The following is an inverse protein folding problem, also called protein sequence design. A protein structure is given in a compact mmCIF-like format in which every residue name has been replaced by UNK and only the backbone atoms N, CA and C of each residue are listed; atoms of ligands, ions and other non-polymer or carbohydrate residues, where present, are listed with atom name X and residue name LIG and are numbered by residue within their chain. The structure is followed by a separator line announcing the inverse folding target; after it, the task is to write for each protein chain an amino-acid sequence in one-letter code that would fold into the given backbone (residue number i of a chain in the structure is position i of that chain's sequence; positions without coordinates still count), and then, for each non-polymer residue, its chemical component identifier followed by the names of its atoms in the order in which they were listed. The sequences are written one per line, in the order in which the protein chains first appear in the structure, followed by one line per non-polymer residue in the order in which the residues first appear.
data_IF_280910881178
#
_entry.id   IF_280910881178
#
_cell.length_a   1.000
_cell.length_b   1.000
_cell.length_c   1.000
_cell.angle_alpha   90.00
_cell.angle_beta   90.00
_cell.angle_gamma   90.00
#
_symmetry.space_group_name_H-M   'P 1'
#
loop_
_entity.id
_entity.type
_entity.pdbx_description
1 polymer ?
#
# COMPACT_ATOMS: atom_id res chain seq x y z
N UNK A 1 -3.79 -35.95 -6.48
CA UNK A 1 -3.61 -34.98 -6.82
C UNK A 1 -3.90 -33.77 -8.17
N UNK A 2 -4.03 -34.20 -9.11
CA UNK A 2 -3.83 -33.59 -10.61
C UNK A 2 -5.42 -33.23 -10.51
N UNK A 3 -6.34 -34.08 -10.08
CA UNK A 3 -7.86 -33.35 -10.27
C UNK A 3 -8.11 -32.22 -9.62
N UNK A 4 -7.63 -32.12 -8.25
CA UNK A 4 -7.45 -30.79 -7.59
C UNK A 4 -7.04 -29.76 -7.86
N UNK A 5 -5.87 -29.57 -8.15
CA UNK A 5 -5.31 -28.72 -9.37
C UNK A 5 -6.29 -28.06 -10.41
N UNK A 6 -6.55 -28.79 -11.00
CA UNK A 6 -7.68 -28.49 -12.90
C UNK A 6 -8.64 -27.36 -12.13
N UNK A 7 -9.10 -27.44 -10.51
CA UNK A 7 -10.24 -26.63 -10.29
C UNK A 7 -9.89 -25.64 -10.31
N UNK A 8 -8.11 -25.27 -9.53
CA UNK A 8 -8.00 -23.51 -9.15
C UNK A 8 -7.03 -23.19 -10.48
N UNK A 9 -6.68 -23.73 -11.80
CA UNK A 9 -5.65 -23.84 -12.98
C UNK A 9 -6.59 -21.96 -12.97
N UNK A 10 -7.66 -21.92 -13.63
CA UNK A 10 -8.18 -21.02 -14.58
C UNK A 10 -7.88 -19.45 -13.19
N UNK A 11 -8.14 -20.00 -11.78
CA UNK A 11 -8.01 -19.15 -11.03
C UNK A 11 -6.71 -18.77 -10.67
N UNK A 12 -5.47 -19.64 -10.60
CA UNK A 12 -4.42 -19.53 -10.85
C UNK A 12 -3.58 -18.25 -11.80
N UNK A 13 -4.18 -18.45 -12.80
CA UNK A 13 -3.79 -18.24 -14.61
C UNK A 13 -4.22 -16.35 -14.06
N UNK A 14 -6.05 -16.65 -13.78
CA UNK A 14 -6.53 -15.02 -13.50
C UNK A 14 -5.60 -14.06 -12.21
N UNK A 15 -5.22 -14.78 -11.66
CA UNK A 15 -4.30 -14.14 -10.11
C UNK A 15 -3.33 -13.87 -10.80
N UNK A 16 -2.46 -14.45 -11.42
CA UNK A 16 -0.96 -14.20 -11.74
C UNK A 16 -1.12 -13.11 -13.04
N UNK A 17 -2.19 -13.47 -13.97
CA UNK A 17 -1.97 -11.78 -15.10
C UNK A 17 -2.30 -10.90 -14.09
N UNK A 18 -3.37 -10.56 -13.65
CA UNK A 18 -3.45 -9.28 -12.80
C UNK A 18 -2.69 -8.81 -11.76
N UNK A 19 -2.08 -9.71 -10.76
CA UNK A 19 -1.02 -9.61 -9.93
C UNK A 19 0.08 -9.27 -10.52
N UNK A 20 1.00 -9.27 -11.51
CA UNK A 20 2.54 -9.65 -11.67
C UNK A 20 2.07 -7.80 -12.41
N UNK A 21 1.45 -7.58 -13.44
CA UNK A 21 1.56 -5.83 -13.07
C UNK A 21 1.76 -5.24 -11.98
N UNK A 22 0.49 -5.50 -11.17
CA UNK A 22 0.40 -4.95 -9.53
C UNK A 22 1.89 -4.86 -9.06
N UNK A 23 2.26 -6.01 -9.03
CA UNK A 23 3.50 -6.45 -8.29
C UNK A 23 4.54 -5.50 -8.98
N UNK A 24 4.95 -5.22 -10.21
CA UNK A 24 5.68 -4.55 -11.14
C UNK A 24 5.85 -3.04 -10.77
N UNK A 25 4.31 -2.45 -10.64
CA UNK A 25 4.08 -1.04 -10.07
C UNK A 25 4.64 -1.01 -8.63
N UNK A 26 4.33 -1.63 -8.12
CA UNK A 26 5.02 -1.50 -6.40
C UNK A 26 6.06 -2.05 -5.74
N UNK A 27 7.19 -2.80 -7.16
CA UNK A 27 8.54 -3.20 -7.42
C UNK A 27 8.81 -1.58 -7.57
N UNK A 28 8.48 -0.95 -8.68
CA UNK A 28 8.64 0.04 -9.20
C UNK A 28 8.56 1.09 -8.18
N UNK A 29 7.80 1.71 -7.66
CA UNK A 29 7.73 2.64 -6.51
C UNK A 29 8.87 2.42 -5.04
N UNK A 30 9.31 0.99 -4.53
CA UNK A 30 10.09 0.62 -3.64
C UNK A 30 11.43 0.89 -4.22
N UNK A 31 11.94 0.65 -5.78
CA UNK A 31 12.97 1.26 -6.25
C UNK A 31 12.88 2.88 -6.50
N UNK A 32 11.93 3.34 -6.51
CA UNK A 32 11.89 4.91 -6.84
C UNK A 32 12.26 5.28 -4.96
N UNK A 33 11.75 4.98 -4.29
CA UNK A 33 11.97 5.54 -2.92
C UNK A 33 13.42 5.41 -2.77
N UNK A 34 14.18 4.14 -2.97
CA UNK A 34 15.87 3.81 -3.40
C UNK A 34 16.55 4.88 -3.75
N UNK A 35 16.42 4.84 -4.85
CA UNK A 35 16.63 6.07 -5.62
C UNK A 35 16.68 7.41 -5.21
N UNK A 36 15.99 8.05 -4.78
CA UNK A 36 15.45 9.35 -4.25
C UNK A 36 16.51 9.32 -3.07
N UNK A 37 16.22 8.34 -1.94
CA UNK A 37 16.92 8.08 -0.51
C UNK A 37 18.50 8.37 -1.22
N UNK A 38 18.92 7.72 -2.56
CA UNK A 38 20.58 7.52 -2.86
C UNK A 38 20.91 8.71 -2.66
N UNK A 39 20.46 9.56 -4.24
CA UNK A 39 20.38 10.70 -4.89
C UNK A 39 20.29 12.01 -3.66
N UNK A 40 19.66 11.60 -3.20
CA UNK A 40 19.55 13.21 -1.65
C UNK A 40 20.44 13.14 -0.64
N UNK A 41 20.81 11.49 -0.46
CA UNK A 41 22.07 11.41 0.27
C UNK A 41 23.12 11.62 -0.15
N UNK A 42 23.93 11.41 -1.20
CA UNK A 42 24.69 11.53 -2.51
C UNK A 42 25.05 13.39 -2.03
N UNK A 43 24.34 14.24 -2.22
CA UNK A 43 23.89 15.52 -2.03
C UNK A 43 24.29 15.93 -1.06
N UNK A 44 23.75 15.83 0.01
CA UNK A 44 24.17 16.81 1.39
C UNK A 44 22.93 15.26 2.54
N UNK A 45 23.98 15.24 3.44
CA UNK A 45 23.09 14.47 4.75
C UNK A 45 22.13 14.87 5.53
N UNK A 46 22.04 16.61 5.29
CA UNK A 46 21.48 17.54 6.08
C UNK A 46 20.13 17.52 5.50
N UNK A 47 20.16 17.21 3.90
CA UNK A 47 18.61 17.09 2.94
C UNK A 47 18.46 16.27 2.99
N UNK A 48 18.76 15.18 2.98
CA UNK A 48 19.09 13.75 3.46
C UNK A 48 17.46 13.63 4.66
N UNK A 49 18.57 14.09 6.27
CA UNK A 49 17.44 14.54 7.15
C UNK A 49 16.38 14.91 6.74
N UNK A 50 16.39 16.31 6.54
CA UNK A 50 15.00 16.95 5.98
C UNK A 50 14.02 16.04 5.42
N UNK A 51 14.56 15.37 4.51
CA UNK A 51 13.73 14.31 3.84
C UNK A 51 13.05 13.55 4.12
N UNK A 52 13.69 12.99 5.24
CA UNK A 52 13.02 11.59 5.84
C UNK A 52 12.05 12.40 6.93
N UNK A 53 11.79 13.32 7.54
CA UNK A 53 11.56 13.74 8.40
C UNK A 53 10.29 13.83 7.65
N UNK A 54 10.15 14.91 6.59
CA UNK A 54 8.63 15.09 5.31
C UNK A 54 8.06 14.06 4.95
N UNK A 55 9.13 12.86 4.44
CA UNK A 55 8.36 11.71 3.77
C UNK A 55 7.73 10.93 4.82
N UNK A 56 8.26 10.89 5.88
CA UNK A 56 7.87 10.15 7.31
C UNK A 56 6.30 10.72 7.50
N UNK A 57 6.20 12.00 7.72
CA UNK A 57 4.81 12.80 7.69
C UNK A 57 3.92 12.33 6.77
N UNK A 58 4.39 12.51 5.46
CA UNK A 58 3.51 12.38 4.16
C UNK A 58 3.46 10.74 4.10
N UNK A 59 4.05 9.61 4.41
CA UNK A 59 3.56 8.52 4.56
C UNK A 59 2.75 7.93 4.95
N UNK A 60 2.36 8.56 6.19
CA UNK A 60 1.23 7.90 6.77
C UNK A 60 -0.17 8.48 6.14
N UNK A 61 -0.26 10.14 5.29
CA UNK A 61 -1.24 10.72 4.99
C UNK A 61 -1.39 9.97 3.56
N UNK A 62 -0.97 9.71 2.83
CA UNK A 62 -0.50 8.86 1.42
C UNK A 62 -1.38 7.44 1.27
N UNK A 63 -0.92 6.68 2.69
CA UNK A 63 -1.35 5.75 3.14
C UNK A 63 -2.73 5.79 3.39
N UNK A 64 -3.51 6.47 3.89
CA UNK A 64 -4.76 6.76 4.82
C UNK A 64 -5.47 7.24 2.99
N UNK A 65 -4.97 8.22 1.89
CA UNK A 65 -5.14 8.24 1.48
C UNK A 65 -5.60 7.04 0.05
N UNK A 66 -4.61 6.78 -0.21
CA UNK A 66 -4.81 5.29 -1.10
C UNK A 66 -5.71 4.27 -0.59
N UNK A 67 -5.87 3.99 0.95
CA UNK A 67 -6.63 2.84 1.47
C UNK A 67 -8.25 3.60 1.39
N UNK A 68 -8.34 4.89 1.41
CA UNK A 68 -9.80 5.55 1.05
C UNK A 68 -10.34 5.54 -0.62
N UNK A 69 -9.04 5.01 -1.31
CA UNK A 69 -9.58 4.78 -2.69
C UNK A 69 -9.72 3.29 -2.97
N UNK A 70 -9.42 2.46 -2.10
CA UNK A 70 -9.77 1.04 -2.66
C UNK A 70 -11.46 0.50 -2.50
N UNK A 71 -12.02 1.57 -1.81
CA UNK A 71 -13.39 1.65 -2.09
C UNK A 71 -14.14 1.46 -3.43
N UNK A 72 -13.00 2.40 -4.50
CA UNK A 72 -13.62 2.15 -6.20
C UNK A 72 -13.78 0.72 -6.35
N UNK A 73 -12.25 0.02 -5.77
CA UNK A 73 -12.19 -1.29 -6.76
C UNK A 73 -13.52 -2.03 -6.33
N UNK A 74 -13.51 -2.34 -5.07
CA UNK A 74 -15.13 -3.21 -4.59
C UNK A 74 -16.02 -2.73 -5.61
N UNK A 75 -16.22 -1.56 -5.87
CA UNK A 75 -17.79 -1.60 -6.46
C UNK A 75 -17.71 -1.28 -7.83
N UNK A 76 -16.35 -0.68 -8.60
CA UNK A 76 -16.40 -0.60 -9.90
C UNK A 76 -16.36 -2.36 -10.67
N UNK A 77 -15.45 -3.53 -9.61
CA UNK A 77 -15.49 -4.67 -9.81
C UNK A 77 -16.66 -5.36 -9.89
N UNK A 78 -17.57 -4.84 -8.93
CA UNK A 78 -19.03 -5.61 -8.81
C UNK A 78 -19.91 -5.05 -10.10
N UNK A 79 -20.27 -3.57 -10.38
CA UNK A 79 -20.35 -3.39 -11.27
C UNK A 79 -20.11 -3.76 -12.69
N UNK A 80 -18.69 -4.03 -12.71
CA UNK A 80 -18.06 -4.78 -13.97
C UNK A 80 -18.55 -6.14 -14.46
N UNK A 81 -18.64 -7.15 -12.98
CA UNK A 81 -19.20 -8.00 -12.89
C UNK A 81 -20.56 -8.44 -13.19
N UNK A 82 -21.40 -7.17 -12.99
CA UNK A 82 -22.44 -6.64 -13.55
C UNK A 82 -23.19 -6.30 -14.95
N UNK A 83 -21.82 -6.43 -15.80
CA UNK A 83 -21.86 -5.60 -17.01
C UNK A 83 -22.69 -4.41 -17.23
N UNK A 84 -22.45 -3.60 -15.98
CA UNK A 84 -23.07 -2.29 -15.96
C UNK A 84 -22.17 -0.93 -15.95
N UNK A 85 -21.76 -1.47 -17.39
CA UNK A 85 -20.71 0.23 -17.92
C UNK A 85 -21.23 1.55 -17.71
N UNK A 86 -22.06 1.81 -18.03
CA UNK A 86 -22.84 2.84 -17.83
C UNK A 86 -22.89 3.21 -16.42
N UNK A 87 -22.94 2.60 -15.68
CA UNK A 87 -22.90 2.84 -13.96
C UNK A 87 -21.72 2.84 -13.33
N UNK A 88 -20.73 2.24 -14.29
CA UNK A 88 -19.41 2.34 -13.30
C UNK A 88 -18.92 4.13 -14.01
N UNK A 89 -19.15 4.46 -14.95
CA UNK A 89 -18.78 5.77 -15.30
C UNK A 89 -19.69 6.97 -14.26
N UNK A 90 -20.93 6.48 -13.50
CA UNK A 90 -21.80 7.80 -13.31
C UNK A 90 -21.06 7.81 -11.60
N UNK A 91 -20.32 6.66 -11.12
CA UNK A 91 -20.06 5.93 -10.18
C UNK A 91 -18.91 6.88 -10.08
N UNK A 92 -17.82 6.60 -10.62
CA UNK A 92 -16.54 7.13 -10.88
C UNK A 92 -16.61 9.13 -10.80
N UNK A 93 -17.81 9.30 -11.17
CA UNK A 93 -17.55 10.53 -11.03
C UNK A 93 -17.93 11.38 -9.49
N UNK A 94 -19.29 10.40 -9.01
CA UNK A 94 -19.37 10.73 -7.19
C UNK A 94 -17.85 10.19 -6.65
N UNK A 95 -16.93 9.36 -7.36
CA UNK A 95 -15.87 8.69 -6.50
C UNK A 95 -14.90 9.59 -6.85
N UNK A 96 -14.56 10.45 -7.66
CA UNK A 96 -13.66 11.26 -7.78
C UNK A 96 -14.32 12.69 -6.80
N UNK A 97 -15.11 12.92 -6.96
CA UNK A 97 -15.53 13.85 -6.08
C UNK A 97 -15.59 13.49 -4.52
N UNK A 98 -15.27 12.43 -4.49
CA UNK A 98 -15.27 12.02 -2.89
C UNK A 98 -13.58 11.73 -2.29
N UNK A 99 -13.23 11.30 -3.55
CA UNK A 99 -11.61 11.53 -3.25
C UNK A 99 -11.25 12.68 -3.35
N UNK A 100 -11.56 13.80 -3.96
CA UNK A 100 -11.08 15.19 -4.22
C UNK A 100 -11.31 16.05 -3.01
N UNK A 101 -12.71 15.37 -2.38
CA UNK A 101 -13.16 16.26 -0.75
C UNK A 101 -11.70 15.16 0.11
N UNK A 102 -11.55 14.38 0.12
CA UNK A 102 -10.63 13.40 1.31
C UNK A 102 -9.44 14.63 0.69
N UNK A 103 -8.73 14.23 -0.76
CA UNK A 103 -8.00 15.28 -0.95
C UNK A 103 -7.60 16.53 -0.05
N UNK A 104 -8.48 17.38 -0.11
CA UNK A 104 -8.62 18.48 -0.03
C UNK A 104 -8.83 18.28 2.09
N UNK A 105 -8.97 17.50 2.42
CA UNK A 105 -9.13 17.58 4.03
C UNK A 105 -7.95 16.80 4.33
N UNK A 106 -7.03 16.00 4.03
CA UNK A 106 -5.57 15.76 4.25
C UNK A 106 -4.61 16.88 3.86
N UNK A 107 -4.83 17.38 2.68
CA UNK A 107 -3.93 19.03 2.60
C UNK A 107 -4.55 20.35 3.89
N UNK A 108 -5.86 19.87 4.07
CA UNK A 108 -6.27 20.79 5.35
C UNK A 108 -5.24 20.64 6.38
N UNK A 109 -5.20 19.43 7.17
CA UNK A 109 -4.44 18.62 8.25
C UNK A 109 -2.73 18.90 7.75
N UNK A 110 -2.44 18.62 6.74
CA UNK A 110 -0.96 18.94 6.32
C UNK A 110 -0.64 20.31 6.32
N UNK A 111 -1.52 21.54 5.97
CA UNK A 111 -1.17 22.67 6.39
C UNK A 111 -1.29 23.49 7.49
N UNK A 112 -1.98 23.10 8.94
CA UNK A 112 -2.24 22.96 10.15
C UNK A 112 -0.76 22.23 10.90
N UNK A 113 -0.22 21.07 9.78
CA UNK A 113 1.30 20.70 10.56
C UNK A 113 2.07 21.39 10.35
N UNK A 114 1.88 22.09 9.18
CA UNK A 114 3.05 22.91 8.28
C UNK A 114 3.43 24.06 9.16
N UNK A 115 1.93 24.62 9.49
CA UNK A 115 2.32 26.33 10.58
C UNK A 115 2.48 26.34 11.69
N UNK A 116 2.82 24.85 12.49
CA UNK A 116 3.43 24.31 13.48
C UNK A 116 4.26 23.85 13.52
N UNK A 117 5.32 23.09 12.60
CA UNK A 117 5.94 22.93 11.97
C UNK A 117 7.25 22.93 13.01
N UNK A 118 7.40 24.06 13.74
CA UNK A 118 8.59 24.31 14.54
C UNK A 118 8.17 23.97 16.28
N UNK A 119 7.49 23.39 16.29
CA UNK A 119 6.77 22.87 17.26
C UNK A 119 6.96 20.97 17.20
N UNK A 120 7.72 20.63 16.22
CA UNK A 120 7.81 19.08 15.96
C UNK A 120 8.95 18.80 16.83
N UNK A 121 9.93 19.61 17.13
CA UNK A 121 11.16 19.23 17.81
C UNK A 121 12.39 18.80 17.10
N UNK A 122 12.37 19.21 15.32
CA UNK A 122 13.34 19.79 14.39
C UNK A 122 14.25 20.97 14.67
N UNK A 123 15.58 20.17 14.60
CA UNK A 123 16.51 21.66 14.47
C UNK A 123 16.61 22.79 13.95
N UNK A 124 16.27 23.40 14.21
CA UNK A 124 16.07 25.01 13.31
C UNK A 124 17.32 25.27 12.23
N UNK A 125 18.27 24.43 12.03
CA UNK A 125 18.59 24.32 11.22
C UNK A 125 18.41 23.82 10.14
N UNK A 126 17.82 22.58 9.81
CA UNK A 126 17.15 21.94 9.08
C UNK A 126 15.36 22.59 7.96
N UNK A 127 14.89 24.13 9.48
CA UNK A 127 13.33 24.45 9.06
C UNK A 127 14.07 24.89 7.63
N UNK A 128 15.11 25.57 6.97
CA UNK A 128 14.84 26.21 5.73
C UNK A 128 14.68 25.34 4.35
N UNK A 129 15.36 23.61 5.14
CA UNK A 129 15.11 22.50 3.56
C UNK A 129 14.12 22.07 4.07
N UNK A 130 13.54 21.88 5.18
CA UNK A 130 11.86 21.01 5.57
C UNK A 130 10.88 21.49 4.83
N UNK A 131 10.84 23.08 5.20
CA UNK A 131 9.92 23.78 4.55
C UNK A 131 9.44 23.99 2.93
N UNK A 132 10.41 24.52 2.17
CA UNK A 132 9.95 24.35 1.21
C UNK A 132 9.81 23.07 0.24
N UNK A 133 10.29 21.97 0.60
CA UNK A 133 9.70 20.35 0.43
C UNK A 133 8.95 19.93 1.12
N UNK A 134 8.40 20.73 1.88
CA UNK A 134 7.22 19.99 2.74
C UNK A 134 5.50 20.54 1.87
N UNK A 135 6.22 22.23 1.15
CA UNK A 135 5.00 22.66 0.44
C UNK A 135 4.78 21.78 -1.13
N UNK A 136 5.86 21.52 -1.05
CA UNK A 136 5.91 21.12 -2.93
C UNK A 136 5.16 19.56 -2.86
N UNK A 137 5.80 18.65 -1.60
CA UNK A 137 4.84 17.73 -1.46
C UNK A 137 3.61 17.74 -1.26
N UNK A 138 3.40 18.51 -0.59
CA UNK A 138 1.63 19.35 -0.13
C UNK A 138 1.09 19.74 -1.56
N UNK A 139 1.69 20.19 -2.22
CA UNK A 139 0.97 20.36 -3.46
C UNK A 139 0.65 19.06 -4.65
N UNK A 140 1.47 18.38 -4.42
CA UNK A 140 1.72 17.12 -4.97
C UNK A 140 0.45 16.06 -4.82
N UNK A 141 -0.02 16.21 -3.47
CA UNK A 141 -0.89 15.45 -2.27
C UNK A 141 -2.18 14.89 -3.24
N UNK A 142 -3.09 16.10 -3.74
CA UNK A 142 -4.51 16.00 -4.83
C UNK A 142 -4.38 15.50 -5.60
N UNK A 143 -3.00 14.94 -6.48
CA UNK A 143 -2.60 14.44 -7.91
C UNK A 143 -1.98 12.92 -7.31
N UNK A 144 -1.65 12.54 -6.52
CA UNK A 144 -1.89 11.33 -6.03
C UNK A 144 -3.19 10.43 -5.63
N UNK A 145 -3.89 11.02 -5.08
CA UNK A 145 -5.81 11.13 -4.70
C UNK A 145 -6.18 10.63 -6.46
N UNK A 146 -5.71 11.68 -7.63
CA UNK A 146 -6.72 11.60 -8.74
C UNK A 146 -6.09 10.45 -9.26
N UNK A 147 -4.69 10.21 -9.07
CA UNK A 147 -4.08 9.07 -9.99
C UNK A 147 -4.59 7.58 -9.58
N UNK A 148 -4.31 7.66 -7.99
CA UNK A 148 -5.13 6.21 -7.40
C UNK A 148 -6.61 6.32 -7.58
N UNK A 149 -7.38 7.36 -7.85
CA UNK A 149 -8.44 7.02 -7.66
C UNK A 149 -8.98 6.17 -9.61
N UNK A 150 -8.42 7.41 -10.44
CA UNK A 150 -8.48 6.33 -11.47
C UNK A 150 -7.80 4.87 -11.96
N UNK A 151 -6.75 4.75 -11.12
CA UNK A 151 -6.20 3.46 -10.98
C UNK A 151 -6.84 2.13 -10.41
N UNK A 152 -7.51 2.46 -9.42
CA UNK A 152 -8.74 1.89 -9.03
C UNK A 152 -9.65 1.57 -9.48
N UNK A 153 -10.27 2.40 -10.66
CA UNK A 153 -11.29 1.85 -11.57
C UNK A 153 -10.57 1.16 -12.50
N UNK A 154 -9.50 1.15 -12.85
CA UNK A 154 -8.59 -0.15 -14.20
C UNK A 154 -8.50 -1.18 -13.50
N UNK A 155 -8.15 -0.70 -12.24
CA UNK A 155 -8.02 -2.52 -11.60
C UNK A 155 -8.95 -2.70 -11.27
N UNK A 156 -10.37 -2.17 -10.91
CA UNK A 156 -11.37 -3.05 -10.80
C UNK A 156 -12.54 -3.37 -12.30
N UNK A 157 -12.03 -3.16 -13.62
CA UNK A 157 -12.32 -3.82 -15.02
C UNK A 157 -11.24 -5.02 -15.24
N UNK A 158 -10.27 -5.08 -14.34
CA UNK A 158 -9.47 -6.14 -15.35
C UNK A 158 -8.51 -5.64 -15.81
N UNK A 159 -7.84 -3.95 -16.17
CA UNK A 159 -7.02 -3.36 -16.62
C UNK A 159 -5.58 -3.02 -15.88
N UNK A 160 -5.32 -3.40 -15.52
CA UNK A 160 -4.21 -3.51 -14.73
C UNK A 160 -2.72 -3.24 -14.97
N UNK A 161 -2.53 -3.13 -16.49
CA UNK A 161 -1.68 -3.05 -17.29
C UNK A 161 -1.02 -1.51 -17.70
N UNK A 162 -2.42 -0.79 -17.85
CA UNK A 162 -2.65 0.48 -17.95
C UNK A 162 -1.99 1.46 -16.96
N UNK A 163 -2.19 1.25 -15.28
CA UNK A 163 -1.32 1.43 -14.57
C UNK A 163 0.06 0.89 -13.91
N UNK A 164 0.15 -0.19 -14.45
CA UNK A 164 1.49 -0.05 -14.29
C UNK A 164 2.30 0.25 -15.42
N UNK A 165 2.13 0.60 -16.53
CA UNK A 165 3.33 1.27 -17.48
C UNK A 165 3.18 2.67 -16.69
N UNK A 166 2.05 3.29 -16.64
CA UNK A 166 2.40 4.93 -15.72
C UNK A 166 3.15 4.72 -14.87
N UNK A 167 3.03 4.10 -14.00
CA UNK A 167 3.72 3.59 -12.70
C UNK A 167 5.24 3.47 -13.14
N UNK A 168 5.67 2.92 -14.02
CA UNK A 168 7.06 2.84 -14.40
C UNK A 168 7.26 3.63 -15.27
N UNK A 169 6.97 3.93 -16.35
CA UNK A 169 6.96 5.77 -16.86
C UNK A 169 7.65 7.01 -16.12
N UNK A 170 6.43 6.85 -15.06
CA UNK A 170 6.60 8.41 -14.02
C UNK A 170 7.75 7.64 -12.90
N UNK A 171 8.20 6.71 -12.62
CA UNK A 171 9.27 6.48 -11.76
C UNK A 171 10.52 6.38 -12.66
N UNK A 172 10.52 6.34 -13.59
CA UNK A 172 12.38 6.83 -14.93
C UNK A 172 11.86 8.25 -14.80
N UNK A 173 11.28 8.85 -15.05
CA UNK A 173 10.60 10.18 -15.34
C UNK A 173 11.55 10.81 -14.08
N UNK A 174 10.91 10.48 -12.88
CA UNK A 174 11.09 11.34 -11.85
C UNK A 174 12.75 10.62 -11.38
N UNK A 175 13.26 9.33 -11.78
CA UNK A 175 15.00 9.21 -11.41
C UNK A 175 15.65 10.28 -12.35
N UNK A 176 14.91 10.65 -13.81
CA UNK A 176 15.81 11.03 -14.43
C UNK A 176 15.83 12.65 -14.19
N UNK A 177 14.42 13.37 -13.82
CA UNK A 177 14.24 14.33 -12.82
C UNK A 177 15.26 14.88 -11.71
N UNK A 178 15.43 14.12 -11.14
CA UNK A 178 16.21 13.95 -9.94
C UNK A 178 17.60 14.08 -10.64
N UNK A 179 18.36 13.67 -10.93
CA UNK A 179 19.39 13.59 -12.17
C UNK A 179 19.70 15.17 -12.12
N UNK A 180 18.50 15.34 -13.00
CA UNK A 180 18.92 16.94 -13.55
C UNK A 180 18.69 18.10 -12.46
N UNK A 181 17.82 17.46 -11.75
CA UNK A 181 17.27 19.03 -10.79
C UNK A 181 17.65 18.81 -9.46
N UNK A 182 18.43 17.98 -9.17
CA UNK A 182 19.28 17.60 -7.70
C UNK A 182 20.95 17.92 -7.94
N UNK A 183 21.25 17.94 -8.96
CA UNK A 183 23.00 18.09 -9.67
C UNK A 183 23.07 18.83 -10.41
N UNK A 184 21.89 19.77 -10.99
CA UNK A 184 22.05 20.64 -12.23
C UNK A 184 22.72 20.16 -13.27
N UNK A 185 22.35 19.32 -13.60
CA UNK A 185 22.60 18.97 -15.51
C UNK A 185 21.87 19.56 -16.26
N UNK A 186 21.91 19.93 -17.45
CA UNK A 186 21.21 20.06 -18.81
C UNK A 186 21.11 21.42 -18.58
N UNK A 187 22.16 22.03 -17.84
CA UNK A 187 22.10 23.35 -17.76
C UNK A 187 21.19 24.16 -16.77
N UNK A 188 20.55 23.37 -16.26
CA UNK A 188 19.54 23.67 -15.20
C UNK A 188 20.76 24.61 -13.72
N UNK A 189 19.51 25.39 -12.70
CA UNK A 189 20.78 25.32 -11.55
C UNK A 189 20.14 23.97 -10.96
N UNK A 190 21.68 23.45 -9.86
CA UNK A 190 21.90 22.56 -8.80
C UNK A 190 20.77 23.36 -7.35
N UNK A 191 20.04 22.25 -7.55
CA UNK A 191 18.49 23.07 -6.91
C UNK A 191 18.47 21.76 -5.15
N UNK A 192 19.06 20.73 -5.13
CA UNK A 192 19.03 19.75 -4.10
C UNK A 192 18.07 19.26 -3.76
N UNK A 193 17.48 19.68 -2.41
CA UNK A 193 16.19 18.94 -1.77
C UNK A 193 15.13 19.56 -2.81
N UNK A 194 15.05 20.73 -3.06
CA UNK A 194 13.75 21.21 -3.80
C UNK A 194 13.83 20.88 -5.12
N UNK A 195 15.17 20.30 -6.00
CA UNK A 195 14.91 19.59 -6.91
C UNK A 195 14.10 18.08 -6.94
N UNK A 196 14.49 17.18 -6.23
CA UNK A 196 13.89 16.12 -5.47
C UNK A 196 12.62 16.50 -5.18
N UNK A 197 11.88 17.17 -4.60
CA UNK A 197 10.63 17.51 -4.60
C UNK A 197 9.90 18.07 -6.06
N UNK A 198 10.78 18.71 -6.40
CA UNK A 198 9.99 19.10 -7.86
C UNK A 198 9.77 17.75 -8.88
N UNK A 199 10.95 17.39 -8.52
CA UNK A 199 10.90 15.94 -9.82
C UNK A 199 9.59 14.97 -9.62
N UNK A 200 9.74 15.18 -8.22
CA UNK A 200 8.60 14.03 -7.56
C UNK A 200 7.65 14.79 -7.63
N UNK A 201 6.91 15.77 -7.66
CA UNK A 201 6.07 17.05 -7.65
C UNK A 201 4.99 16.61 -9.43
N UNK A 202 6.39 16.89 -10.09
CA UNK A 202 5.85 16.91 -11.30
C UNK A 202 5.50 15.29 -11.88
N UNK A 203 6.41 14.44 -11.67
CA UNK A 203 5.86 12.64 -12.00
C UNK A 203 4.21 12.68 -11.45
N UNK A 204 4.43 13.00 -9.93
CA UNK A 204 3.09 12.76 -9.89
C UNK A 204 2.19 13.41 -10.84
N UNK A 205 1.89 14.22 -11.03
CA UNK A 205 1.27 15.54 -12.11
C UNK A 205 0.79 15.22 -13.35
N UNK A 206 2.07 14.59 -13.77
CA UNK A 206 2.19 14.05 -14.84
C UNK A 206 1.33 12.47 -15.14
N UNK A 207 1.73 11.59 -14.70
CA UNK A 207 1.05 10.04 -14.21
C UNK A 207 -0.75 10.44 -13.82
N UNK A 208 -1.06 11.66 -13.03
CA UNK A 208 -2.57 11.89 -13.05
C UNK A 208 -3.09 12.24 -14.02
N UNK A 209 -2.45 13.48 -14.83
CA UNK A 209 -3.04 13.88 -15.99
C UNK A 209 -3.32 12.65 -17.41
N UNK A 210 -1.92 11.89 -17.74
CA UNK A 210 -1.98 10.68 -18.30
C UNK A 210 -3.53 9.81 -18.10
N UNK A 211 -3.69 9.35 -16.81
CA UNK A 211 -4.09 8.40 -16.45
C UNK A 211 -5.70 8.82 -16.45
N UNK A 212 -6.25 10.11 -16.16
CA UNK A 212 -7.26 11.16 -16.79
C UNK A 212 -7.53 10.84 -17.77
N UNK A 213 -6.39 11.87 -18.59
CA UNK A 213 -6.41 11.47 -20.43
C UNK A 213 -6.86 10.39 -21.07
N UNK A 214 -5.77 9.00 -20.27
CA UNK A 214 -6.30 7.67 -20.87
C UNK A 214 -7.94 7.75 -20.68
N UNK A 215 -8.54 7.83 -19.71
CA UNK A 215 -10.08 7.58 -19.25
C UNK A 215 -10.86 8.60 -19.90
N UNK A 216 -10.50 9.77 -20.55
CA UNK A 216 -11.31 10.57 -21.30
C UNK A 216 -10.95 10.58 -22.89
N UNK A 217 -9.78 10.20 -23.37
CA UNK A 217 -9.28 10.16 -24.77
C UNK A 217 -9.64 8.45 -25.18
N UNK A 218 -9.16 8.12 -24.80
CA UNK A 218 -9.06 5.84 -24.80
C UNK A 218 -10.21 5.80 -25.84
N UNK A 219 -10.36 5.38 -26.92
CA UNK A 219 -11.43 4.14 -27.30
C UNK A 219 -11.68 2.99 -26.45
N UNK A 220 -11.09 2.53 -25.60
CA UNK A 220 -11.65 1.39 -25.14
C UNK A 220 -12.44 2.10 -23.66
N UNK A 221 -12.37 3.12 -23.30
CA UNK A 221 -13.14 3.72 -21.81
C UNK A 221 -14.57 4.09 -22.54
N UNK A 222 -14.56 4.40 -23.88
CA UNK A 222 -15.40 5.04 -24.23
C UNK A 222 -17.12 4.97 -23.58
N UNK A 223 -17.41 3.49 -23.28
CA UNK A 223 -18.99 3.53 -22.84
C UNK A 223 -18.77 4.17 -21.19
N UNK A 224 -17.57 3.68 -20.18
CA UNK A 224 -17.37 4.69 -19.14
C UNK A 224 -17.56 6.08 -19.15
N UNK A 225 -16.68 6.99 -19.91
CA UNK A 225 -16.60 8.22 -20.34
C UNK A 225 -18.74 8.67 -20.49
N UNK A 226 -18.86 7.70 -21.56
CA UNK A 226 -20.59 8.02 -21.68
C UNK A 226 -21.22 7.87 -20.71
N UNK A 227 -21.40 7.18 -19.70
CA UNK A 227 -21.63 7.20 -18.48
C UNK A 227 -21.03 8.42 -17.56
N UNK A 228 -20.14 8.62 -17.42
CA UNK A 228 -19.57 9.68 -16.91
C UNK A 228 -20.63 11.11 -16.98
N UNK A 229 -20.56 11.39 -18.61
CA UNK A 229 -20.46 12.90 -18.96
C UNK A 229 -22.31 13.11 -18.90
N UNK A 230 -23.24 11.76 -18.73
CA UNK A 230 -24.27 11.84 -18.46
C UNK A 230 -25.05 11.42 -17.19
N UNK A 231 -24.13 11.10 -15.89
CA UNK A 231 -24.31 11.37 -14.64
C UNK A 231 -23.86 11.95 -14.31
N UNK A 232 -24.36 12.34 -12.76
CA UNK A 232 -24.49 13.18 -11.61
C UNK A 232 -23.93 12.59 -11.11
N UNK A 233 -22.97 13.65 -9.93
CA UNK A 233 -22.70 13.63 -8.97
C UNK A 233 -24.06 12.99 -7.78
N UNK A 234 -24.12 11.71 -7.29
CA UNK A 234 -25.08 11.26 -6.25
C UNK A 234 -24.66 10.88 -5.11
N UNK A 235 -25.40 11.93 -4.51
CA UNK A 235 -24.86 11.52 -2.77
C UNK A 235 -24.89 9.94 -2.19
N UNK A 236 -26.25 9.23 -2.77
CA UNK A 236 -25.81 7.87 -2.28
C UNK A 236 -24.47 7.11 -2.76
N UNK A 237 -23.83 7.29 -4.11
CA UNK A 237 -22.62 7.13 -4.45
C UNK A 237 -21.76 7.30 -3.71
N UNK A 238 -21.52 9.18 -3.41
CA UNK A 238 -20.40 9.36 -2.54
C UNK A 238 -20.52 8.78 -1.16
N UNK A 239 -21.92 8.60 -0.47
CA UNK A 239 -22.01 8.15 1.05
C UNK A 239 -21.39 6.52 0.99
N UNK A 240 -21.90 5.66 -0.40
CA UNK A 240 -21.31 4.69 -0.78
C UNK A 240 -19.89 4.29 -0.42
N UNK A 241 -18.95 5.09 -1.20
CA UNK A 241 -18.00 5.15 -1.34
C UNK A 241 -17.10 5.89 0.02
N UNK A 242 -17.55 6.42 0.65
CA UNK A 242 -17.10 7.21 1.94
C UNK A 242 -16.94 5.70 2.98
N UNK A 243 -18.36 5.25 3.17
CA UNK A 243 -18.35 4.37 4.08
C UNK A 243 -17.59 2.73 3.98
N UNK A 244 -17.01 2.91 2.68
CA UNK A 244 -16.34 1.80 2.30
C UNK A 244 -14.89 2.06 2.90
N UNK A 245 -14.64 3.24 2.26
CA UNK A 245 -13.46 3.71 2.38
C UNK A 245 -12.55 4.74 3.38
N UNK A 246 -13.45 4.95 4.52
CA UNK A 246 -12.82 5.44 5.69
C UNK A 246 -12.37 3.87 6.62
N UNK A 247 -13.28 2.80 6.48
CA UNK A 247 -12.75 1.49 7.16
C UNK A 247 -11.50 1.10 6.42
N UNK A 248 -11.58 1.30 5.24
CA UNK A 248 -10.04 0.83 4.30
C UNK A 248 -8.89 1.86 5.01
N UNK A 249 -9.14 2.91 4.77
CA UNK A 249 -8.00 3.96 5.03
C UNK A 249 -7.85 3.90 6.54
N UNK A 250 -8.95 3.29 7.77
CA UNK A 250 -8.45 3.55 9.38
C UNK A 250 -7.88 2.27 9.52
N UNK A 251 -8.29 1.09 8.46
CA UNK A 251 -7.05 0.10 8.40
C UNK A 251 -5.53 -0.07 8.35
N UNK A 252 -5.89 0.63 7.36
CA UNK A 252 -4.07 0.85 6.70
C UNK A 252 -3.38 1.46 7.57
N UNK A 253 -4.12 2.64 7.88
CA UNK A 253 -3.10 3.51 8.71
C UNK A 253 -2.98 3.17 10.14
N UNK A 254 -3.98 2.26 10.85
CA UNK A 254 -3.70 1.66 11.78
C UNK A 254 -2.20 0.39 12.10
N UNK A 255 -2.44 -0.29 10.80
CA UNK A 255 -1.21 -1.05 10.46
C UNK A 255 0.44 -0.55 10.45
N UNK A 256 0.20 0.91 9.55
CA UNK A 256 1.35 1.47 9.70
C UNK A 256 1.52 1.98 11.34
N UNK A 257 0.73 2.08 11.67
CA UNK A 257 0.82 3.49 12.89
C UNK A 257 1.17 2.08 14.13
N UNK A 258 1.40 0.93 13.78
CA UNK A 258 1.52 -0.12 14.82
C UNK A 258 3.05 -0.07 14.86
N UNK A 259 3.52 -0.56 13.19
CA UNK A 259 4.84 -0.64 12.82
C UNK A 259 5.73 0.24 13.62
N UNK A 260 5.23 1.80 13.02
CA UNK A 260 5.98 2.83 13.69
C UNK A 260 6.06 2.97 15.14
N UNK A 261 5.50 2.88 15.80
CA UNK A 261 4.89 2.60 17.27
C UNK A 261 6.12 1.31 17.80
N UNK A 262 6.14 0.05 17.28
CA UNK A 262 7.34 -0.39 16.84
C UNK A 262 8.96 -0.15 16.82
N UNK A 263 9.01 0.83 15.98
CA UNK A 263 10.01 0.92 15.72
C UNK A 263 10.81 2.28 17.13
N UNK A 264 9.80 2.78 17.61
CA UNK A 264 9.86 3.33 18.71
C UNK A 264 10.40 2.74 20.24
N UNK A 265 9.41 1.78 19.93
CA UNK A 265 9.77 0.41 21.40
C UNK A 265 11.84 0.00 20.82
N UNK A 266 11.94 -0.34 19.94
CA UNK A 266 13.04 -0.85 19.35
C UNK A 266 14.01 0.36 19.44
N UNK A 267 13.54 1.61 19.69
CA UNK A 267 15.06 2.79 19.75
C UNK A 267 15.28 3.09 21.38
N UNK A 268 14.39 2.26 22.50
CA UNK A 268 14.72 2.35 23.53
C UNK A 268 16.28 1.02 23.58
N UNK A 269 16.16 0.12 22.68
CA UNK A 269 17.39 -0.56 23.08
C UNK A 269 18.56 -0.31 22.15
N UNK A 270 18.60 1.13 21.91
CA UNK A 270 19.77 1.73 21.29
C UNK A 270 20.06 1.41 20.20
N UNK A 271 21.31 2.16 19.44
CA UNK A 271 20.93 2.51 18.39
C UNK A 271 21.16 1.45 17.24
N UNK A 272 21.94 0.02 18.07
CA UNK A 272 22.55 -0.71 16.48
C UNK A 272 21.01 -1.29 16.52
N UNK A 273 20.33 -1.08 17.43
CA UNK A 273 18.85 -2.24 17.18
C UNK A 273 17.95 -1.86 16.81
N UNK A 274 17.98 -0.51 16.47
CA UNK A 274 17.29 0.22 15.65
C UNK A 274 17.65 0.13 14.39
N UNK A 275 18.73 0.41 13.98
CA UNK A 275 19.83 -0.44 12.88
C UNK A 275 19.21 -1.50 11.92
N UNK A 276 19.38 -2.03 13.28
CA UNK A 276 19.01 -3.49 12.59
C UNK A 276 17.37 -3.76 12.25
N UNK A 277 16.42 -3.18 13.08
CA UNK A 277 15.44 -2.98 12.60
C UNK A 277 14.57 -2.47 11.16
N UNK A 278 15.89 -1.35 11.16
CA UNK A 278 15.65 -0.88 9.47
C UNK A 278 16.27 -1.88 8.56
N UNK A 279 16.84 -2.19 8.78
CA UNK A 279 17.23 -3.45 7.83
C UNK A 279 16.07 -4.31 7.44
N UNK A 280 15.68 -4.89 8.54
CA UNK A 280 14.56 -6.02 8.68
C UNK A 280 12.76 -5.38 8.01
N UNK A 281 13.17 -4.00 8.22
CA UNK A 281 12.39 -3.57 7.74
C UNK A 281 12.33 -3.45 6.40
N UNK A 282 13.33 -3.00 5.62
CA UNK A 282 13.41 -3.03 4.28
C UNK A 282 13.16 -4.17 3.74
N UNK A 283 14.01 -5.11 4.04
CA UNK A 283 13.80 -6.92 3.88
C UNK A 283 12.20 -6.80 3.81
N UNK A 284 11.28 -6.85 4.57
CA UNK A 284 10.20 -7.41 5.27
C UNK A 284 9.02 -6.49 3.69
N UNK A 285 9.48 -4.97 3.28
CA UNK A 285 9.23 -4.40 2.28
C UNK A 285 8.93 -5.32 1.18
N UNK A 286 10.13 -5.57 0.71
CA UNK A 286 10.44 -6.36 -0.62
C UNK A 286 9.74 -7.63 -0.14
N UNK A 287 9.57 -8.32 0.32
CA UNK A 287 8.12 -9.33 0.93
C UNK A 287 6.98 -8.95 0.32
N UNK A 288 6.55 -8.25 1.19
CA UNK A 288 4.91 -7.49 1.16
C UNK A 288 4.94 -7.07 0.13
N UNK A 289 5.50 -6.44 -1.21
CA UNK A 289 5.20 -5.65 -2.40
C UNK A 289 4.67 -6.79 -3.16
N UNK A 290 5.27 -7.59 -2.85
CA UNK A 290 5.25 -9.39 -4.17
C UNK A 290 3.90 -9.74 -3.90
N UNK A 291 3.72 -10.35 -2.68
CA UNK A 291 2.27 -10.81 -2.18
C UNK A 291 1.30 -10.07 -2.09
N UNK A 292 1.37 -8.73 -1.61
CA UNK A 292 0.68 -7.23 -1.79
C UNK A 292 -0.13 -7.29 -3.38
N UNK A 293 0.58 -7.21 -4.01
CA UNK A 293 0.27 -7.20 -5.55
C UNK A 293 -0.65 -8.47 -5.93
N UNK A 294 -0.78 -9.30 -5.60
CA UNK A 294 -1.07 -11.17 -5.25
C UNK A 294 -2.77 -10.91 -5.08
N UNK A 295 -2.33 -10.44 -3.96
CA UNK A 295 -3.44 -10.04 -2.96
C UNK A 295 -4.57 -8.83 -3.18
N UNK A 296 -3.99 -8.25 -4.40
CA UNK A 296 -4.97 -7.11 -4.56
C UNK A 296 -5.98 -7.81 -5.94
N UNK A 297 -5.24 -8.18 -6.77
CA UNK A 297 -5.83 -9.08 -7.78
C UNK A 297 -6.98 -10.20 -6.92
N UNK A 298 -6.53 -10.68 -6.30
CA UNK A 298 -7.84 -11.50 -5.06
C UNK A 298 -9.10 -10.81 -5.33
N UNK A 299 -8.84 -8.90 -4.59
CA UNK A 299 -10.43 -8.32 -4.30
C UNK A 299 -10.56 -7.97 -5.70
N UNK A 300 -9.83 -7.44 -6.89
CA UNK A 300 -10.20 -6.94 -8.17
C UNK A 300 -11.29 -8.67 -8.47
N UNK A 301 -10.61 -9.60 -8.30
CA UNK A 301 -11.74 -10.92 -9.26
C UNK A 301 -12.79 -11.63 -8.60
N UNK A 302 -12.60 -10.93 -7.17
CA UNK A 302 -13.77 -11.43 -5.95
C UNK A 302 -14.77 -10.38 -6.19
N UNK A 303 -14.64 -9.18 -5.96
CA UNK A 303 -15.42 -8.13 -6.83
C UNK A 303 -16.19 -8.53 -8.19
N UNK A 304 -15.67 -8.97 -9.43
CA UNK A 304 -16.12 -8.99 -10.53
C UNK A 304 -17.09 -10.66 -10.40
N UNK A 305 -16.73 -11.30 -9.42
CA UNK A 305 -17.50 -12.40 -9.37
C UNK A 305 -18.64 -12.06 -8.50
N UNK A 306 -18.35 -10.98 -7.67
CA UNK A 306 -19.18 -10.62 -6.77
C UNK A 306 -20.64 -10.37 -7.28
N UNK A 307 -19.99 -9.11 -8.45
CA UNK A 307 -21.21 -8.54 -9.35
C UNK A 307 -21.83 -9.56 -10.23
N UNK A 308 -21.25 -10.81 -10.44
CA UNK A 308 -21.62 -12.09 -11.52
C UNK A 308 -22.57 -13.12 -10.65
N UNK A 309 -22.79 -12.55 -8.96
CA UNK A 309 -23.11 -13.50 -7.90
C UNK A 309 -22.91 -15.12 -8.19
N UNK A 310 -21.48 -15.32 -8.99
CA UNK A 310 -20.66 -16.14 -8.78
C UNK A 310 -19.96 -16.67 -7.50
N UNK A 311 -20.82 -17.36 -6.15
CA UNK A 311 -19.92 -17.15 -4.49
C UNK A 311 -18.94 -18.40 -4.45
N UNK A 312 -19.28 -19.67 -6.04
CA UNK A 312 -18.22 -20.47 -5.63
C UNK A 312 -17.14 -19.94 -6.09
N UNK A 313 -16.82 -19.07 -7.49
CA UNK A 313 -15.71 -18.36 -7.60
C UNK A 313 -15.36 -17.75 -6.91
N UNK A 314 -15.84 -16.77 -6.32
CA UNK A 314 -15.49 -16.05 -5.21
C UNK A 314 -14.47 -17.05 -3.92
N UNK A 315 -15.10 -18.31 -3.49
CA UNK A 315 -14.33 -18.71 -2.46
C UNK A 315 -13.19 -19.43 -2.79
N UNK A 316 -13.39 -20.20 -4.39
CA UNK A 316 -11.85 -20.64 -4.86
C UNK A 316 -11.07 -19.53 -5.10
N UNK A 317 -11.11 -18.16 -5.74
CA UNK A 317 -10.33 -16.90 -6.03
C UNK A 317 -9.49 -16.72 -4.93
N UNK A 318 -10.62 -16.70 -3.35
CA UNK A 318 -10.11 -16.42 -2.15
C UNK A 318 -9.21 -17.72 -1.75
N UNK A 319 -9.08 -19.19 -1.99
CA UNK A 319 -8.62 -20.53 -1.80
C UNK A 319 -7.18 -20.16 -2.55
N UNK A 320 -7.36 -19.83 -3.87
CA UNK A 320 -5.91 -19.69 -4.47
C UNK A 320 -5.25 -18.60 -4.76
N UNK A 321 -5.78 -17.50 -3.99
CA UNK A 321 -5.03 -16.74 -3.52
C UNK A 321 -3.91 -16.52 -2.33
N UNK A 322 -4.61 -17.41 -1.44
CA UNK A 322 -3.60 -18.04 -0.27
C UNK A 322 -2.88 -19.09 -0.62
N UNK A 323 -3.26 -20.04 -1.48
CA UNK A 323 -1.88 -21.03 -2.24
C UNK A 323 -0.76 -19.81 -2.66
N UNK A 324 -0.70 -18.34 -4.04
CA UNK A 324 -0.29 -18.13 -4.26
C UNK A 324 0.58 -17.56 -3.99
N UNK A 325 -0.05 -16.74 -2.53
CA UNK A 325 0.65 -15.58 -1.12
C UNK A 325 1.76 -16.51 -0.80
N UNK A 326 1.07 -17.61 -0.17
CA UNK A 326 2.09 -19.04 0.48
C UNK A 326 3.11 -19.41 -0.25
N UNK A 327 2.91 -19.77 -1.68
CA UNK A 327 4.04 -19.91 -2.32
C UNK A 327 4.99 -18.80 -2.79
N UNK A 328 4.70 -18.01 -2.69
CA UNK A 328 5.82 -16.56 -2.87
C UNK A 328 6.36 -16.51 -1.71
N UNK A 329 5.42 -16.48 -0.29
CA UNK A 329 6.59 -16.50 0.89
C UNK A 329 7.16 -17.33 1.11
N UNK A 330 6.98 -18.52 0.71
CA UNK A 330 8.34 -19.28 0.66
C UNK A 330 9.39 -19.18 -0.13
N UNK A 331 8.89 -18.67 -1.41
CA UNK A 331 10.30 -18.24 -2.62
C UNK A 331 10.91 -16.88 -2.32
N UNK A 332 9.88 -16.11 -1.15
CA UNK A 332 11.25 -14.86 -0.92
C UNK A 332 12.00 -15.25 0.14
N UNK A 333 11.31 -16.07 1.48
CA UNK A 333 11.63 -16.68 2.62
C UNK A 333 12.97 -17.26 2.69
N UNK A 334 12.86 -18.38 1.62
CA UNK A 334 14.00 -19.64 1.69
C UNK A 334 15.34 -18.89 1.35
N UNK A 335 15.43 -17.99 0.11
CA UNK A 335 16.60 -17.17 -0.13
C UNK A 335 16.85 -15.98 0.73
N UNK A 336 16.26 -15.58 1.56
CA UNK A 336 16.51 -14.67 3.10
C UNK A 336 17.09 -15.46 3.91
N UNK A 337 16.29 -17.23 4.14
CA UNK A 337 17.11 -17.74 4.93
C UNK A 337 18.46 -18.33 4.94
N UNK A 338 18.55 -18.50 3.79
CA UNK A 338 20.09 -19.32 3.28
C UNK A 338 21.22 -18.27 3.73
N UNK A 339 20.54 -17.03 3.33
CA UNK A 339 21.98 -15.82 3.09
C UNK A 339 21.89 -14.92 4.29
N UNK A 340 21.05 -15.60 5.44
CA UNK A 340 20.70 -14.80 6.45
C UNK A 340 22.00 -13.78 7.34
N UNK A 341 23.06 -14.70 7.31
CA UNK A 341 24.37 -14.05 7.86
C UNK A 341 25.50 -13.31 6.66
N UNK A 342 24.81 -13.22 5.71
CA UNK A 342 25.40 -12.35 4.56
C UNK A 342 24.80 -11.21 4.23
N UNK A 343 22.90 -11.05 4.06
CA UNK A 343 22.28 -10.29 4.19
C UNK A 343 22.59 -8.78 4.80
N UNK A 344 22.78 -9.02 6.45
CA UNK A 344 22.83 -7.46 6.88
C UNK A 344 24.44 -7.18 6.46
N UNK A 345 25.54 -7.53 6.28
CA UNK A 345 26.40 -7.10 5.34
C UNK A 345 26.24 -6.30 3.94
N UNK A 346 25.11 -6.68 3.73
CA UNK A 346 24.80 -5.54 2.34
C UNK A 346 24.10 -4.39 2.77
N UNK A 347 23.99 -3.91 3.70
CA UNK A 347 23.54 -2.58 4.41
C UNK A 347 24.64 -1.93 5.69
N UNK A 348 25.26 -2.82 6.29
CA UNK A 348 26.93 -2.35 7.64
C UNK A 348 27.42 -2.79 7.38
N UNK A 349 29.04 -2.68 7.69
CA UNK A 349 29.83 -3.23 7.98
C UNK A 349 29.59 -3.31 9.70
N UNK A 350 28.55 -3.28 10.43
CA UNK A 350 28.81 -3.64 11.77
C UNK A 350 28.39 -4.61 12.00
N UNK A 351 29.57 -5.33 12.79
CA UNK A 351 29.41 -7.03 12.92
C UNK A 351 27.66 -7.17 14.34
N UNK A 352 27.96 -6.53 15.06
CA UNK A 352 26.70 -6.55 15.81
C UNK A 352 25.00 -6.34 15.24
N UNK A 353 25.36 -5.28 14.41
CA UNK A 353 23.55 -4.96 13.24
C UNK A 353 23.49 -6.33 12.54
N UNK A 354 25.08 -6.89 12.12
CA UNK A 354 24.71 -8.01 10.74
C UNK A 354 24.44 -9.49 11.49
N UNK A 355 24.79 -8.99 12.94
CA UNK A 355 24.41 -10.72 13.75
C UNK A 355 22.67 -10.47 14.58
N UNK A 356 22.46 -9.27 14.53
CA UNK A 356 21.19 -8.57 14.96
C UNK A 356 20.23 -9.31 14.27
N UNK A 357 20.06 -8.91 13.11
CA UNK A 357 20.05 -8.90 11.45
C UNK A 357 19.55 -10.75 11.38
N UNK A 358 20.58 -11.59 11.28
CA UNK A 358 20.81 -13.05 11.34
C UNK A 358 19.84 -13.88 12.30
N UNK A 359 19.76 -13.03 13.21
CA UNK A 359 19.05 -13.71 14.27
C UNK A 359 17.05 -13.33 14.40
N UNK A 360 17.02 -11.77 14.02
CA UNK A 360 15.87 -11.80 13.90
C UNK A 360 15.09 -12.31 12.09
N UNK A 361 16.20 -12.94 11.44
CA UNK A 361 15.74 -13.52 9.92
C UNK A 361 14.29 -14.49 10.89
N UNK A 362 14.68 -15.13 11.76
CA UNK A 362 13.68 -16.76 12.02
C UNK A 362 12.46 -16.03 11.94
N UNK A 363 12.28 -14.98 13.40
CA UNK A 363 10.99 -14.88 13.55
C UNK A 363 10.08 -13.62 12.39
N UNK A 364 10.89 -13.41 11.36
CA UNK A 364 10.40 -12.72 10.14
C UNK A 364 9.86 -13.60 9.35
N UNK A 365 10.70 -14.98 9.05
CA UNK A 365 10.26 -16.42 8.09
C UNK A 365 8.52 -16.62 8.87
N UNK A 366 8.11 -16.40 9.72
CA UNK A 366 7.08 -17.15 10.59
C UNK A 366 6.30 -15.68 10.13
N UNK A 367 6.48 -14.50 10.12
CA UNK A 367 6.05 -13.22 10.25
C UNK A 367 5.47 -13.28 8.75
N UNK A 368 6.00 -13.37 7.51
CA UNK A 368 5.43 -13.61 6.28
C UNK A 368 4.28 -14.33 6.16
N UNK A 369 4.42 -15.74 6.59
CA UNK A 369 3.06 -16.33 6.66
C UNK A 369 2.15 -15.61 7.05
N UNK A 370 2.12 -15.22 8.53
CA UNK A 370 0.94 -14.38 9.25
C UNK A 370 0.37 -12.90 8.46
N UNK A 371 1.56 -12.76 7.88
CA UNK A 371 0.92 -11.25 6.78
C UNK A 371 0.71 -11.53 5.38
N UNK A 372 0.89 -12.74 4.86
CA UNK A 372 0.27 -13.49 3.89
C UNK A 372 -1.11 -13.81 4.16
N UNK A 373 -1.36 -14.53 4.93
CA UNK A 373 -2.74 -14.72 5.37
C UNK A 373 -3.58 -13.54 5.54
N UNK A 374 -3.02 -12.42 6.18
CA UNK A 374 -3.75 -11.46 7.00
C UNK A 374 -4.04 -10.47 5.74
N UNK A 375 -2.69 -10.56 4.31
CA UNK A 375 -3.14 -9.43 3.32
C UNK A 375 -4.19 -10.09 2.46
N UNK A 376 -4.23 -10.95 2.08
CA UNK A 376 -5.06 -12.15 1.17
C UNK A 376 -6.55 -12.13 1.77
N UNK A 377 -6.90 -12.22 3.18
CA UNK A 377 -8.22 -12.37 3.49
C UNK A 377 -8.73 -10.89 3.85
N UNK A 378 -7.61 -9.82 4.07
CA UNK A 378 -8.21 -8.19 4.06
C UNK A 378 -8.37 -7.88 2.67
N UNK A 379 -7.76 -8.57 1.43
CA UNK A 379 -8.36 -7.88 0.25
C UNK A 379 -9.22 -8.74 0.10
N UNK A 380 -9.39 -10.19 0.41
CA UNK A 380 -11.06 -10.96 -0.20
C UNK A 380 -12.09 -10.02 0.53
N UNK A 381 -12.14 -9.52 1.97
CA UNK A 381 -13.20 -8.81 2.76
C UNK A 381 -13.42 -7.76 1.87
N UNK A 382 -12.23 -7.22 1.42
CA UNK A 382 -12.26 -5.72 0.49
C UNK A 382 -12.80 -5.58 -0.71
N UNK A 383 -12.82 -6.67 -2.04
CA UNK A 383 -13.49 -7.44 -3.23
C UNK A 383 -14.88 -7.83 -2.79
N UNK A 384 -15.42 -8.17 -1.67
CA UNK A 384 -17.02 -8.75 -1.48
C UNK A 384 -17.83 -7.08 -0.73
N UNK A 385 -16.74 -6.32 -0.35
CA UNK A 385 -17.30 -5.02 0.09
C UNK A 385 -17.88 -4.83 1.26
N UNK A 386 -17.62 -6.00 2.27
CA UNK A 386 -17.51 -6.30 3.60
C UNK A 386 -16.67 -5.40 4.35
N UNK A 387 -16.06 -4.35 4.49
CA UNK A 387 -14.78 -4.02 5.06
C UNK A 387 -14.77 -3.26 6.36
N UNK A 388 -16.30 -3.17 6.88
CA UNK A 388 -16.71 -2.73 8.23
C UNK A 388 -15.78 -3.41 9.65
N UNK A 389 -15.19 -4.90 9.54
CA UNK A 389 -14.80 -5.56 10.70
C UNK A 389 -13.45 -5.70 10.35
N UNK A 390 -12.71 -4.84 9.27
CA UNK A 390 -11.32 -4.81 9.47
C UNK A 390 -10.70 -3.95 10.40
N UNK A 391 -11.63 -2.62 10.58
CA UNK A 391 -10.86 -1.70 12.11
C UNK A 391 -11.37 -2.67 12.75
N UNK A 392 -11.91 -3.47 13.44
CA UNK A 392 -12.29 -3.96 14.91
C UNK A 392 -11.25 -4.81 14.82
N UNK A 393 -10.81 -5.75 13.74
CA UNK A 393 -9.86 -6.65 13.88
C UNK A 393 -8.21 -6.19 13.61
N UNK A 394 -8.48 -5.05 13.02
CA UNK A 394 -6.93 -4.32 12.72
C UNK A 394 -6.51 -3.78 14.48
N UNK A 395 -7.40 -3.44 14.96
CA UNK A 395 -7.00 -2.56 16.05
C UNK A 395 -6.75 -3.83 17.26
N UNK A 396 -7.76 -4.70 17.32
CA UNK A 396 -7.78 -5.72 18.28
C UNK A 396 -5.82 -6.75 18.23
N UNK A 397 -5.79 -6.73 16.69
CA UNK A 397 -4.35 -7.71 16.23
C UNK A 397 -3.43 -6.93 16.52
N UNK A 398 -3.49 -5.17 16.36
CA UNK A 398 -2.09 -4.44 15.92
C UNK A 398 -2.09 -4.25 17.29
N UNK A 399 -2.97 -3.35 18.44
CA UNK A 399 -2.39 -2.40 19.49
C UNK A 399 -3.05 -3.17 20.92
N UNK A 400 -3.90 -4.52 20.59
CA UNK A 400 -4.22 -5.17 21.85
C UNK A 400 -3.18 -6.35 22.04
N UNK A 401 -2.65 -6.64 20.90
CA UNK A 401 -1.66 -8.58 21.07
C UNK A 401 -0.56 -7.99 20.29
N UNK A 402 0.01 -7.62 18.86
CA UNK A 402 0.93 -7.28 18.89
C UNK A 402 1.82 -6.30 19.31
N UNK A 403 1.63 -4.92 19.85
CA UNK A 403 2.16 -4.29 20.73
C UNK A 403 2.29 -4.65 22.15
N UNK A 404 1.49 -4.99 22.73
CA UNK A 404 1.92 -5.56 24.31
C UNK A 404 2.97 -6.67 24.08
N UNK A 405 2.45 -7.46 22.96
CA UNK A 405 3.23 -8.65 23.02
C UNK A 405 4.87 -8.76 22.62
N UNK A 406 5.37 -7.70 21.56
CA UNK A 406 6.35 -6.84 21.94
C UNK A 406 7.02 -6.27 22.77
N UNK A 407 6.55 -5.63 23.66
CA UNK A 407 6.57 -4.86 24.83
C UNK A 407 7.24 -6.26 25.56
N UNK A 408 6.25 -7.41 26.03
CA UNK A 408 6.12 -8.24 26.84
C UNK A 408 7.85 -8.84 26.40
N UNK A 409 7.88 -9.70 25.05
CA UNK A 409 9.12 -10.28 24.93
C UNK A 409 10.12 -9.22 24.58
N UNK A 410 10.16 -8.20 24.03
CA UNK A 410 10.96 -7.39 23.63
C UNK A 410 12.17 -6.56 25.11
N UNK A 411 10.59 -5.79 26.11
CA UNK A 411 11.71 -5.12 27.56
C UNK A 411 11.06 -5.94 28.52
N UNK A 412 10.25 -6.79 28.67
CA UNK A 412 9.99 -7.28 30.12
C UNK A 412 10.93 -8.57 29.87
N UNK A 413 10.99 -9.83 28.63
CA UNK A 413 11.73 -10.65 28.76
C UNK A 413 13.50 -10.25 28.00
N UNK A 414 13.46 -8.77 28.07
CA UNK A 414 14.89 -8.71 27.04
C UNK A 414 15.44 -9.17 26.37
N UNK A 415 14.38 -9.93 25.38
CA UNK A 415 14.77 -10.64 24.09
C UNK A 415 15.27 -9.02 22.69
N UNK A 416 14.91 -8.05 23.48
CA UNK A 416 15.08 -6.87 22.70
C UNK A 416 14.36 -7.15 21.27
N UNK A 417 15.32 -6.60 19.67
CA UNK A 417 14.45 -6.45 19.01
C UNK A 417 14.04 -7.61 18.24
N UNK A 418 14.31 -8.92 18.73
CA UNK A 418 14.49 -10.36 17.83
C UNK A 418 13.19 -10.35 19.10
N UNK A 419 12.96 -10.21 20.19
CA UNK A 419 11.31 -10.73 21.18
C UNK A 419 10.33 -9.58 20.73
N UNK A 420 10.42 -7.92 20.03
CA UNK A 420 9.53 -7.45 19.03
C UNK A 420 9.20 -7.98 17.78
N UNK A 421 10.30 -8.33 17.17
CA UNK A 421 9.75 -9.18 15.92
C UNK A 421 9.40 -10.50 16.09
N UNK A 422 9.33 -10.90 17.12
CA UNK A 422 8.70 -12.31 17.06
C UNK A 422 7.06 -12.36 17.99
N UNK A 423 6.38 -10.91 18.07
CA UNK A 423 5.23 -11.21 18.71
C UNK A 423 4.70 -10.40 17.10
N UNK A 424 4.96 -10.14 15.85
CA UNK A 424 4.26 -9.60 14.47
C UNK A 424 3.19 -10.91 14.33
N UNK A 425 4.30 -12.21 13.75
CA UNK A 425 3.74 -13.17 13.46
C UNK A 425 2.25 -13.47 14.71
N UNK A 426 2.22 -13.33 15.68
CA UNK A 426 0.71 -13.65 16.47
C UNK A 426 -0.44 -12.37 16.07
N UNK A 427 0.48 -11.13 15.91
CA UNK A 427 -0.80 -10.34 15.60
C UNK A 427 -1.01 -10.39 14.06
N UNK A 428 -0.13 -10.57 13.33
CA UNK A 428 -0.58 -10.99 11.64
C UNK A 428 -1.45 -12.25 11.67
N UNK A 429 -1.16 -13.25 12.20
CA UNK A 429 -1.51 -14.50 12.35
C UNK A 429 -3.48 -14.31 12.99
N UNK A 430 -3.06 -13.76 13.87
CA UNK A 430 -4.61 -13.28 13.95
C UNK A 430 -5.70 -12.60 13.64
N UNK A 431 -5.20 -11.51 12.79
CA UNK A 431 -5.74 -10.21 12.27
C UNK A 431 -6.52 -11.56 10.68
N UNK A 432 -5.48 -12.28 9.93
CA UNK A 432 -5.25 -13.37 8.69
C UNK A 432 -6.51 -14.37 9.19
N UNK A 433 -6.79 -14.89 10.57
CA UNK A 433 -7.48 -15.60 10.75
C UNK A 433 -8.57 -15.20 11.22
N UNK A 434 -8.85 -14.51 11.79
CA UNK A 434 -10.39 -12.91 12.03
C UNK A 434 -10.96 -12.85 10.86
N UNK A 435 -9.95 -11.89 9.74
CA UNK A 435 -10.28 -11.93 7.98
C UNK A 435 -11.17 -12.89 7.17
N UNK A 436 -10.55 -14.25 7.36
CA UNK A 436 -10.93 -15.26 6.97
C UNK A 436 -12.29 -15.87 7.86
N UNK A 437 -12.22 -15.60 8.87
CA UNK A 437 -14.14 -15.74 9.76
C UNK A 437 -15.10 -15.14 9.19
N UNK A 438 -14.74 -13.56 9.36
CA UNK A 438 -15.29 -12.66 9.01
C UNK A 438 -15.74 -12.83 7.45
N UNK A 439 -15.05 -12.92 6.66
CA UNK A 439 -14.84 -13.05 5.03
C UNK A 439 -15.91 -14.12 5.13
N UNK A 440 -15.81 -15.33 5.54
CA UNK A 440 -17.02 -16.57 5.32
C UNK A 440 -17.73 -16.62 5.66
N UNK A 441 -18.28 -15.44 7.07
CA UNK A 441 -19.34 -15.34 7.69
C UNK A 441 -20.34 -14.01 6.48
N UNK A 442 -19.86 -13.49 6.34
CA UNK A 442 -20.26 -12.07 5.54
C UNK A 442 -20.76 -12.92 3.98
N UNK A 443 -19.63 -13.85 3.55
CA UNK A 443 -19.90 -14.49 2.47
C UNK A 443 -21.04 -15.38 2.22
N UNK A 444 -21.36 -16.04 3.77
CA UNK A 444 -22.50 -16.80 3.82
C UNK A 444 -23.35 -15.92 3.78
N UNK A 445 -23.84 -14.96 4.66
CA UNK A 445 -24.81 -13.70 4.51
C UNK A 445 -25.24 -13.74 3.33
N UNK A 446 -24.69 -12.90 2.44
CA UNK A 446 -24.68 -12.71 1.03
C UNK A 446 -25.17 -13.63 0.50
N UNK A 447 -25.20 -14.91 0.26
CA UNK A 447 -25.21 -16.20 -0.28
C UNK A 447 -26.94 -16.25 0.61
N UNK A 448 -27.45 -16.40 1.18
CA UNK A 448 -28.66 -16.85 1.80
C UNK A 448 -29.18 -15.67 1.40
N UNK A 449 -29.49 -14.13 1.45
CA UNK A 449 -29.73 -13.38 1.13
C UNK A 449 -30.15 -13.17 -0.46
N UNK A 450 -29.47 -13.46 -1.15
CA UNK A 450 -29.35 -13.79 -2.44
C UNK A 450 -30.72 -14.84 -2.61
N UNK A 451 -30.80 -16.04 -1.86
CA UNK A 451 -31.34 -17.03 -2.34
C UNK A 451 -32.69 -17.14 -1.47
N UNK A 452 -33.08 -16.28 -0.97
CA UNK A 452 -34.21 -15.94 -0.55
C UNK A 452 -34.84 -14.99 -1.69
N UNK A 453 -34.35 -14.30 -2.52
CA UNK A 453 -35.30 -13.22 -3.85
C UNK A 453 -35.39 -14.20 -5.02
#
# INVERSE_FOLDING_TARGET
MSYQFSKYETHYRNLTYLGVPIIIGQLGNLILNFADTLMIGHHSTEELAAAAFVNNMFTLVIIFAIGFTYAITALVGILYGQDKTHRIGEVMKSATAANTCMAILLSAIMIVLYLNIHRLGQPEELLPLIRPYFLIQLVSLPFVCWFNTFRQFTDGITDTKVAMWILVAGNVMNIFGNWILIYGHLGLPEMGLVGAGLSTMISRIVMAFIMVGIFFFSKQYKEYKKGWNLGQVKYADFKQITVLGIPLALQMGMETAAFSLSSLMVGWFGTESLAAHQVMLTISQLGYMIYYGLAAAVAVRISNFMGQRDYLAVRRTATAGIHLVFLLAILTSVPIFICRHIIGGLFTDNVNVISMVSMTIIPFMIYQFGDGLQCNYANAMRGTANVRPLIGIAFVSFFIVSLPLGYLFGVVMNYQLVGVWFAFPFGLTLSGILYYIYYQKGLKKIEDASSSK
#
